data_IF_772386069472
#
_entry.id   IF_772386069472
#
_cell.length_a   1.000
_cell.length_b   1.000
_cell.length_c   1.000
_cell.angle_alpha   90.00
_cell.angle_beta   90.00
_cell.angle_gamma   90.00
#
_symmetry.space_group_name_H-M   'P 1'
#
loop_
_entity.id
_entity.type
_entity.pdbx_description
1 polymer ?
#
# COMPACT_ATOMS: atom_id res chain seq x y z
N UNK A 1 30.34 -39.43 -23.35
CA UNK A 1 31.16 -39.07 -24.75
C UNK A 1 31.88 -37.80 -25.17
N UNK A 2 30.34 -37.07 -24.98
CA UNK A 2 30.29 -35.79 -25.48
C UNK A 2 31.28 -34.35 -24.88
N UNK A 3 31.78 -34.86 -23.50
CA UNK A 3 32.12 -34.01 -22.75
C UNK A 3 33.79 -34.05 -22.26
N UNK A 4 34.47 -35.24 -22.82
CA UNK A 4 35.46 -35.33 -22.91
C UNK A 4 36.71 -34.44 -23.05
N UNK A 5 37.37 -33.37 -22.73
CA UNK A 5 37.98 -32.81 -22.57
C UNK A 5 38.04 -31.03 -22.52
N UNK A 6 36.61 -31.00 -21.87
CA UNK A 6 36.25 -29.70 -21.20
C UNK A 6 36.89 -29.19 -19.73
N UNK A 7 37.49 -28.83 -19.53
CA UNK A 7 37.70 -28.40 -18.04
C UNK A 7 36.24 -27.57 -17.22
N UNK A 8 35.47 -28.51 -16.51
CA UNK A 8 34.46 -27.82 -15.70
C UNK A 8 34.75 -27.44 -14.60
N UNK A 9 34.78 -26.06 -14.12
CA UNK A 9 34.81 -25.63 -12.58
C UNK A 9 33.20 -25.76 -11.81
N UNK A 10 33.02 -26.86 -11.35
CA UNK A 10 31.72 -27.02 -10.60
C UNK A 10 31.80 -25.63 -9.98
N UNK A 11 31.29 -24.85 -10.10
CA UNK A 11 30.95 -23.11 -9.24
C UNK A 11 30.29 -23.45 -7.73
N UNK A 12 29.39 -23.86 -7.66
CA UNK A 12 28.15 -24.71 -6.90
C UNK A 12 27.37 -25.94 -6.98
N UNK A 13 27.17 -26.29 -6.11
CA UNK A 13 25.96 -27.96 -6.07
C UNK A 13 24.99 -27.80 -4.93
N UNK A 14 24.32 -26.96 -5.30
CA UNK A 14 23.24 -27.09 -4.71
C UNK A 14 21.70 -28.30 -4.81
N UNK A 15 22.19 -29.11 -4.17
CA UNK A 15 21.44 -30.38 -4.31
C UNK A 15 20.35 -30.13 -3.14
N UNK A 16 18.95 -29.84 -3.13
CA UNK A 16 18.04 -29.58 -2.03
C UNK A 16 17.19 -31.22 -2.59
N UNK A 17 17.26 -32.04 -1.58
CA UNK A 17 16.13 -33.34 -1.38
C UNK A 17 15.05 -32.88 -1.44
N UNK A 18 14.05 -33.88 -2.19
CA UNK A 18 12.38 -33.76 -2.32
C UNK A 18 12.20 -33.51 -1.27
N UNK A 19 12.19 -34.09 0.17
CA UNK A 19 11.72 -33.75 1.30
C UNK A 19 12.04 -31.93 2.06
N UNK A 20 13.38 -31.56 1.77
CA UNK A 20 13.34 -30.54 2.15
C UNK A 20 12.93 -29.59 1.13
N UNK A 21 12.91 -29.85 -0.17
CA UNK A 21 12.37 -28.80 -1.10
C UNK A 21 10.48 -29.21 -0.53
N UNK A 22 9.91 -29.83 -0.26
CA UNK A 22 8.62 -30.14 0.09
C UNK A 22 8.76 -28.86 1.36
N UNK A 23 9.35 -28.55 2.94
CA UNK A 23 9.59 -28.55 4.01
C UNK A 23 9.70 -27.01 4.03
N UNK A 24 10.59 -26.67 2.31
CA UNK A 24 10.71 -25.22 2.33
C UNK A 24 9.42 -24.41 1.40
N UNK A 25 9.20 -25.28 1.06
CA UNK A 25 7.88 -24.34 0.72
C UNK A 25 6.58 -24.24 1.75
N UNK A 26 6.42 -25.40 2.51
CA UNK A 26 5.68 -25.31 3.48
C UNK A 26 5.73 -24.07 4.54
N UNK A 27 7.04 -24.00 4.84
CA UNK A 27 7.00 -22.59 5.92
C UNK A 27 7.81 -21.41 4.87
N UNK A 28 7.47 -21.60 3.62
CA UNK A 28 7.62 -20.02 2.93
C UNK A 28 6.27 -19.54 2.56
N UNK A 29 5.58 -20.12 2.72
CA UNK A 29 4.10 -19.98 2.24
C UNK A 29 3.46 -20.00 3.86
N UNK A 30 3.45 -20.61 4.77
CA UNK A 30 3.60 -20.06 6.03
C UNK A 30 3.88 -18.54 6.38
N UNK A 31 5.27 -18.25 6.18
CA UNK A 31 5.71 -17.21 6.76
C UNK A 31 5.41 -16.28 5.57
N UNK A 32 5.19 -15.89 4.58
CA UNK A 32 4.29 -15.69 3.58
C UNK A 32 2.39 -14.88 4.10
N UNK A 33 2.12 -16.18 4.47
CA UNK A 33 0.68 -15.89 4.88
C UNK A 33 0.40 -15.59 6.12
N UNK A 34 1.61 -15.47 7.37
CA UNK A 34 1.61 -14.83 8.59
C UNK A 34 2.17 -13.58 8.32
N UNK A 35 2.91 -13.13 7.52
CA UNK A 35 3.55 -11.79 6.89
C UNK A 35 1.86 -10.86 6.68
N UNK A 36 1.83 -11.44 5.47
CA UNK A 36 0.54 -11.10 5.11
C UNK A 36 -0.75 -10.73 6.60
N UNK A 37 -1.18 -11.58 6.96
CA UNK A 37 -1.86 -11.26 8.46
C UNK A 37 -1.56 -10.25 9.17
N UNK A 38 0.03 -10.19 9.36
CA UNK A 38 0.05 -9.30 10.41
C UNK A 38 0.43 -8.27 9.93
N UNK A 39 -0.13 -7.73 8.55
CA UNK A 39 0.00 -6.54 7.67
C UNK A 39 -1.28 -6.27 8.03
N UNK A 40 -2.27 -7.29 7.33
CA UNK A 40 -3.97 -6.92 7.57
C UNK A 40 -4.46 -6.35 9.03
N UNK A 41 -3.62 -7.21 9.87
CA UNK A 41 -3.79 -6.44 11.06
C UNK A 41 -3.12 -5.20 12.06
N UNK A 42 -2.50 -4.90 11.29
CA UNK A 42 -1.54 -3.72 10.99
C UNK A 42 -2.21 -2.39 10.91
N UNK A 43 -2.54 -2.89 9.54
CA UNK A 43 -3.36 -1.94 8.54
C UNK A 43 -5.08 -1.69 9.27
N UNK A 44 -5.42 -2.56 9.77
CA UNK A 44 -6.89 -2.52 10.06
C UNK A 44 -6.74 -1.50 11.61
N UNK A 45 -5.64 -2.04 12.23
CA UNK A 45 -5.69 -0.71 13.44
C UNK A 45 -4.89 0.61 13.12
N UNK A 46 -4.06 0.37 12.12
CA UNK A 46 -3.92 2.01 11.92
C UNK A 46 -4.65 2.67 10.91
N UNK A 47 -5.14 2.08 10.04
CA UNK A 47 -6.10 2.50 9.04
C UNK A 47 -7.94 2.50 8.74
N UNK A 48 -8.64 3.29 8.83
CA UNK A 48 -10.05 2.95 8.46
C UNK A 48 -10.01 2.27 7.79
N UNK A 49 -10.97 1.77 7.37
CA UNK A 49 -11.73 0.19 6.72
C UNK A 49 -11.80 0.57 5.36
N UNK A 50 -11.98 1.99 4.66
CA UNK A 50 -11.81 2.02 3.66
C UNK A 50 -10.38 1.94 2.93
N UNK A 51 -9.38 1.90 3.58
CA UNK A 51 -7.89 2.11 2.80
C UNK A 51 -7.37 0.66 2.96
N UNK A 52 -7.72 -0.67 4.01
CA UNK A 52 -7.57 -1.59 3.88
C UNK A 52 -7.81 -2.35 2.47
N UNK A 53 -8.37 -2.54 1.64
CA UNK A 53 -8.74 -2.92 0.70
C UNK A 53 -7.94 -3.34 -0.46
N UNK A 54 -7.43 -1.44 -0.52
CA UNK A 54 -6.68 -0.97 -1.53
C UNK A 54 -5.51 -1.51 -1.24
N UNK A 55 -4.90 -1.75 -0.15
CA UNK A 55 -3.64 -1.85 0.12
C UNK A 55 -3.23 -3.18 0.11
N UNK A 56 -4.18 -3.86 0.57
CA UNK A 56 -4.28 -5.73 -0.05
C UNK A 56 -4.31 -5.95 -1.08
N UNK A 57 -5.37 -5.06 -2.28
CA UNK A 57 -4.97 -5.28 -3.69
C UNK A 57 -3.53 -4.94 -4.65
N UNK A 58 -3.28 -4.06 -3.56
CA UNK A 58 -1.74 -3.57 -3.96
C UNK A 58 -1.01 -4.37 -4.04
N UNK A 59 -0.77 -4.72 -2.86
CA UNK A 59 0.19 -6.03 -2.23
C UNK A 59 0.09 -7.78 -3.16
N UNK A 60 -0.86 -7.71 -3.35
CA UNK A 60 -1.43 -8.61 -4.26
C UNK A 60 -0.75 -8.55 -5.64
N UNK A 61 -1.16 -7.37 -6.15
CA UNK A 61 -0.90 -7.42 -7.49
C UNK A 61 1.01 -7.21 -7.58
N UNK A 62 1.40 -6.36 -6.54
CA UNK A 62 3.19 -6.35 -6.77
C UNK A 62 3.26 -8.03 -6.83
N UNK A 63 3.09 -9.39 -5.87
CA UNK A 63 3.75 -10.48 -5.89
C UNK A 63 3.22 -10.95 -6.61
N UNK A 64 1.71 -10.63 -7.56
CA UNK A 64 1.51 -11.37 -8.78
C UNK A 64 2.47 -10.86 -9.95
N UNK A 65 2.68 -9.83 -10.42
CA UNK A 65 3.34 -9.75 -10.86
C UNK A 65 5.11 -10.03 -10.77
N UNK A 66 5.47 -9.81 -9.91
CA UNK A 66 6.89 -9.97 -9.90
C UNK A 66 6.87 -11.74 -10.04
N UNK A 67 6.32 -12.52 -9.29
CA UNK A 67 6.23 -13.91 -9.69
C UNK A 67 5.68 -14.22 -11.25
N UNK A 68 4.52 -13.32 -11.76
CA UNK A 68 4.74 -13.71 -13.51
C UNK A 68 5.57 -13.65 -14.09
N UNK A 69 6.88 -12.37 -13.79
CA UNK A 69 7.89 -11.72 -14.69
C UNK A 69 8.94 -13.39 -14.34
N UNK A 70 9.12 -13.89 -13.34
CA UNK A 70 9.98 -14.83 -13.05
C UNK A 70 9.39 -16.24 -13.96
N UNK A 71 7.73 -16.62 -13.78
CA UNK A 71 7.44 -17.76 -14.64
C UNK A 71 7.79 -17.22 -15.89
N UNK A 72 7.32 -16.22 -16.67
CA UNK A 72 7.68 -15.63 -18.16
C UNK A 72 9.10 -15.88 -18.58
N UNK A 73 10.12 -15.75 -17.62
CA UNK A 73 12.12 -15.60 -17.79
C UNK A 73 12.19 -17.00 -17.35
N UNK A 74 11.47 -17.96 -17.02
CA UNK A 74 12.00 -19.44 -16.64
C UNK A 74 12.91 -19.42 -15.57
N UNK A 75 12.92 -18.24 -14.22
CA UNK A 75 13.80 -18.58 -13.13
C UNK A 75 13.54 -19.49 -12.40
N UNK A 76 14.35 -19.57 -11.98
CA UNK A 76 14.13 -20.51 -10.68
C UNK A 76 13.64 -20.04 -9.01
N UNK A 77 12.61 -20.27 -8.98
CA UNK A 77 11.98 -19.76 -7.69
C UNK A 77 12.80 -20.72 -6.16
N UNK A 78 13.48 -20.01 -5.40
CA UNK A 78 14.08 -20.69 -4.48
C UNK A 78 14.00 -20.25 -3.31
N UNK A 79 14.46 -20.33 -2.15
CA UNK A 79 14.41 -19.56 -0.96
C UNK A 79 14.84 -17.85 -1.01
N UNK A 80 15.93 -17.88 -1.46
CA UNK A 80 16.18 -16.36 -1.54
C UNK A 80 15.30 -15.61 -2.15
N UNK A 81 14.18 -15.75 -3.27
CA UNK A 81 13.52 -15.29 -4.44
C UNK A 81 12.06 -15.29 -3.35
N UNK A 82 11.30 -16.32 -2.22
CA UNK A 82 10.44 -15.77 -0.97
C UNK A 82 11.28 -14.99 -0.28
N UNK A 83 12.36 -14.70 0.38
CA UNK A 83 12.72 -13.69 1.00
C UNK A 83 12.72 -12.32 0.47
N UNK A 84 12.60 -12.56 -1.10
CA UNK A 84 12.53 -11.21 -1.55
C UNK A 84 10.99 -10.96 -1.73
N UNK A 85 10.04 -11.76 -1.90
CA UNK A 85 9.13 -11.58 -2.09
C UNK A 85 8.55 -11.37 -0.74
N UNK A 86 8.95 -11.27 0.33
CA UNK A 86 8.46 -10.71 1.75
C UNK A 86 9.02 -9.25 1.75
N UNK A 87 10.18 -9.04 1.31
CA UNK A 87 10.95 -7.62 1.29
C UNK A 87 10.19 -7.32 0.63
N UNK A 88 9.44 -7.19 -0.91
CA UNK A 88 8.92 -6.39 -1.56
C UNK A 88 7.33 -5.94 -1.16
N UNK A 89 7.09 -6.88 -0.44
CA UNK A 89 6.31 -6.56 -0.02
C UNK A 89 5.84 -5.58 1.43
N UNK A 90 6.78 -6.14 1.91
CA UNK A 90 7.18 -4.59 3.23
C UNK A 90 7.58 -3.52 2.57
N UNK A 91 8.15 -3.59 1.77
CA UNK A 91 8.72 -2.22 0.79
C UNK A 91 7.39 -1.35 -0.10
N UNK A 92 6.73 -2.22 -0.34
CA UNK A 92 5.77 -1.60 -0.89
C UNK A 92 4.57 -1.14 -0.10
N UNK A 93 4.25 -1.42 1.17
CA UNK A 93 3.62 -0.89 1.88
C UNK A 93 4.12 0.08 2.56
N UNK A 94 5.28 0.00 2.71
CA UNK A 94 5.85 1.44 3.56
C UNK A 94 5.40 2.85 2.54
N UNK A 95 5.67 2.43 1.02
CA UNK A 95 5.00 3.61 -0.01
C UNK A 95 3.50 3.91 0.08
N UNK A 96 2.62 2.72 0.55
CA UNK A 96 1.33 2.61 0.45
C UNK A 96 1.05 3.73 1.81
N UNK A 97 2.01 3.35 2.92
CA UNK A 97 1.02 4.08 4.31
C UNK A 97 1.35 5.16 4.35
N UNK A 98 2.43 5.74 3.58
CA UNK A 98 2.99 7.32 3.52
C UNK A 98 1.88 8.02 2.44
N UNK A 99 1.78 7.47 1.81
CA UNK A 99 0.37 8.04 0.85
C UNK A 99 -0.91 8.19 1.59
N UNK A 100 -1.28 6.65 1.56
CA UNK A 100 -2.69 7.02 2.96
C UNK A 100 -2.35 7.74 4.09
N UNK A 101 -1.44 7.86 4.59
CA UNK A 101 -1.16 8.80 6.13
C UNK A 101 -1.57 10.60 5.52
N UNK A 102 -0.62 10.66 4.49
CA UNK A 102 -0.93 12.02 3.49
C UNK A 102 -2.21 12.34 3.34
N UNK A 103 -3.04 11.22 2.63
CA UNK A 103 -4.39 11.18 2.08
C UNK A 103 -5.40 11.16 3.54
N UNK A 104 -5.00 10.92 4.42
CA UNK A 104 -5.96 10.67 5.70
C UNK A 104 -5.49 12.30 6.46
N UNK A 105 -4.38 12.61 6.74
CA UNK A 105 -4.16 14.11 6.96
C UNK A 105 -5.13 15.25 6.55
N UNK A 106 -5.17 14.91 4.99
CA UNK A 106 -5.17 16.22 3.56
C UNK A 106 -6.97 16.21 4.32
N UNK A 107 -7.41 14.94 4.48
CA UNK A 107 -8.83 15.15 4.70
C UNK A 107 -9.82 15.36 5.77
N UNK A 108 -9.01 15.32 7.20
CA UNK A 108 -9.41 15.53 8.36
C UNK A 108 -9.42 17.29 7.78
N UNK A 109 -7.89 17.91 7.01
CA UNK A 109 -8.06 19.22 7.12
C UNK A 109 -9.11 19.92 5.88
N UNK A 110 -8.91 19.18 4.84
CA UNK A 110 -9.70 20.21 4.18
C UNK A 110 -11.09 19.32 3.97
N UNK A 111 -11.78 19.09 4.41
CA UNK A 111 -13.29 18.77 4.49
C UNK A 111 -14.21 18.61 3.46
N UNK A 112 -14.15 20.50 3.20
CA UNK A 112 -14.65 20.91 1.54
C UNK A 112 -14.05 20.48 0.08
N UNK A 113 -13.01 20.27 0.16
CA UNK A 113 -12.41 19.86 -1.10
C UNK A 113 -12.85 18.65 -1.79
N UNK A 114 -13.41 18.62 -2.93
CA UNK A 114 -13.34 17.17 -3.73
C UNK A 114 -12.80 15.88 -3.40
N UNK A 115 -12.82 14.75 -3.26
CA UNK A 115 -12.11 13.53 -2.62
C UNK A 115 -11.00 13.61 -3.81
N UNK A 116 -11.55 13.34 -5.22
CA UNK A 116 -10.05 13.49 -6.16
C UNK A 116 -9.44 13.95 -5.92
N UNK A 117 -9.46 15.55 -6.37
CA UNK A 117 -8.76 16.65 -5.92
C UNK A 117 -8.07 16.52 -4.93
N UNK A 118 -8.57 16.32 -3.50
CA UNK A 118 -7.39 15.97 -2.50
C UNK A 118 -6.65 14.74 -2.60
N UNK A 119 -6.97 13.81 -3.36
CA UNK A 119 -6.18 12.36 -3.36
C UNK A 119 -4.96 12.74 -4.13
N UNK A 120 -4.41 13.83 -5.27
CA UNK A 120 -4.09 14.13 -6.27
C UNK A 120 -3.01 14.78 -6.32
N UNK A 121 -3.50 15.59 -5.03
CA UNK A 121 -2.96 16.86 -4.39
C UNK A 121 -2.01 16.04 -3.36
N UNK A 122 -2.81 15.17 -2.58
CA UNK A 122 -1.88 14.48 -1.31
C UNK A 122 -0.87 13.44 -2.21
N UNK A 123 -0.96 12.91 -2.92
CA UNK A 123 -0.10 12.06 -3.88
C UNK A 123 1.24 13.06 -4.57
N UNK A 124 0.82 14.06 -5.02
CA UNK A 124 1.75 15.04 -5.45
C UNK A 124 2.63 15.72 -4.50
N UNK A 125 2.26 15.98 -3.52
CA UNK A 125 2.91 16.20 -2.17
C UNK A 125 4.00 15.08 -1.63
N UNK A 126 3.49 13.44 -1.60
CA UNK A 126 4.27 12.69 -1.19
C UNK A 126 5.26 11.98 -2.31
N UNK A 127 5.07 11.93 -3.67
CA UNK A 127 5.85 11.53 -4.71
C UNK A 127 7.40 12.13 -4.37
N UNK A 128 7.89 13.37 -4.45
CA UNK A 128 9.22 13.65 -4.33
C UNK A 128 9.77 12.49 -2.89
N UNK A 129 9.02 12.43 -1.90
CA UNK A 129 9.74 11.58 -1.18
C UNK A 129 9.64 9.82 -1.55
N UNK A 130 8.79 9.28 -2.24
CA UNK A 130 8.48 7.84 -2.28
C UNK A 130 9.56 7.83 -3.80
N UNK A 131 9.17 8.87 -4.78
CA UNK A 131 10.64 8.69 -5.72
C UNK A 131 12.09 8.61 -5.09
N UNK A 132 12.31 9.42 -4.77
CA UNK A 132 13.66 9.85 -3.78
C UNK A 132 14.02 7.98 -3.18
N UNK A 133 13.23 7.53 -1.77
CA UNK A 133 13.12 6.27 -1.49
C UNK A 133 13.20 5.25 -2.85
N UNK A 134 12.93 5.09 -3.66
CA UNK A 134 12.54 4.06 -4.49
C UNK A 134 14.19 4.00 -5.51
N UNK A 135 14.66 5.20 -5.73
CA UNK A 135 15.38 5.69 -6.57
C UNK A 135 17.15 5.13 -5.78
N UNK A 136 16.53 5.46 -4.51
CA UNK A 136 18.33 5.31 -3.66
C UNK A 136 18.09 4.05 -3.32
N UNK A 137 17.66 2.90 -3.36
CA UNK A 137 17.21 1.36 -3.22
C UNK A 137 17.11 1.08 -4.14
N UNK A 138 16.81 0.99 -5.76
CA UNK A 138 17.52 0.47 -6.87
C UNK A 138 18.79 0.88 -7.04
N UNK A 139 19.28 2.18 -6.50
CA UNK A 139 20.85 1.91 -7.03
C UNK A 139 21.52 1.30 -6.11
N UNK A 140 21.32 1.03 -4.90
CA UNK A 140 21.46 -0.10 -3.60
C UNK A 140 21.49 -1.49 -4.69
N UNK A 141 20.41 -1.73 -4.67
CA UNK A 141 19.76 -3.38 -5.49
C UNK A 141 20.04 -3.31 -6.93
N UNK A 142 20.47 -2.49 -7.39
CA UNK A 142 20.83 -2.36 -8.85
C UNK A 142 22.38 -2.90 -8.74
N UNK A 143 23.55 -2.12 -8.06
CA UNK A 143 24.77 -2.50 -7.75
C UNK A 143 24.77 -3.72 -7.23
N UNK A 144 23.90 -4.73 -6.55
CA UNK A 144 23.94 -5.78 -5.98
C UNK A 144 23.91 -6.93 -7.63
N UNK A 145 22.85 -6.33 -8.01
CA UNK A 145 22.20 -7.55 -9.60
C UNK A 145 23.32 -6.68 -10.24
N UNK A 146 24.45 -5.96 -10.61
CA UNK A 146 25.46 -5.94 -11.75
C UNK A 146 26.61 -6.99 -10.87
N UNK A 147 27.16 -6.52 -9.56
CA UNK A 147 28.20 -7.09 -8.44
C UNK A 147 27.98 -8.55 -8.18
N UNK A 148 26.86 -8.60 -7.17
CA UNK A 148 26.82 -9.48 -6.52
C UNK A 148 27.29 -11.17 -7.01
N UNK A 149 27.10 -11.70 -8.27
CA UNK A 149 27.28 -13.18 -8.85
C UNK A 149 26.01 -13.79 -8.99
N UNK A 150 26.21 -15.12 -9.13
CA UNK A 150 25.08 -15.71 -9.96
C UNK A 150 24.31 -16.16 -8.61
N UNK A 151 24.69 -16.26 -7.20
CA UNK A 151 23.78 -16.77 -6.05
C UNK A 151 23.07 -15.34 -5.81
N UNK A 152 23.07 -14.07 -5.97
CA UNK A 152 22.15 -13.23 -5.51
C UNK A 152 21.72 -12.59 -6.53
N UNK A 153 21.55 -13.23 -7.91
CA UNK A 153 21.19 -12.27 -8.95
C UNK A 153 19.51 -12.33 -9.36
N UNK A 154 19.24 -13.80 -8.75
CA UNK A 154 18.12 -13.59 -8.87
C UNK A 154 16.81 -12.86 -7.65
N UNK A 155 17.66 -12.92 -6.41
CA UNK A 155 17.23 -12.24 -5.80
C UNK A 155 17.33 -10.37 -5.67
N UNK A 156 18.58 -10.25 -6.29
CA UNK A 156 18.58 -8.99 -6.81
C UNK A 156 17.36 -8.53 -7.60
N UNK A 157 17.56 -9.19 -8.67
CA UNK A 157 16.62 -9.38 -9.49
C UNK A 157 14.81 -8.66 -9.53
N UNK A 158 14.20 -9.97 -8.44
CA UNK A 158 12.98 -9.86 -7.57
C UNK A 158 13.05 -8.48 -6.85
N UNK A 159 13.78 -7.94 -5.93
CA UNK A 159 13.54 -6.80 -5.63
C UNK A 159 13.84 -5.51 -6.61
N UNK A 160 14.41 -5.76 -7.60
CA UNK A 160 14.56 -4.57 -8.36
C UNK A 160 13.33 -4.23 -9.31
N UNK A 161 12.81 -4.99 -9.80
CA UNK A 161 11.24 -5.40 -10.07
C UNK A 161 10.41 -5.08 -8.93
N UNK A 162 10.34 -5.96 -8.19
CA UNK A 162 9.13 -5.33 -7.11
C UNK A 162 9.00 -3.94 -6.32
N UNK A 163 10.64 -3.26 -6.61
CA UNK A 163 10.65 -2.01 -6.16
C UNK A 163 9.94 -1.03 -6.98
N UNK A 164 10.33 -1.34 -8.36
CA UNK A 164 9.26 -0.61 -9.79
C UNK A 164 8.18 -0.71 -9.46
N UNK A 165 7.47 -1.92 -9.56
CA UNK A 165 6.35 -2.71 -9.52
C UNK A 165 5.48 -1.75 -8.33
N UNK A 166 6.00 -2.08 -6.55
CA UNK A 166 5.26 -1.50 -5.75
C UNK A 166 5.59 -0.09 -5.40
N UNK A 167 6.48 0.87 -6.51
CA UNK A 167 6.21 1.73 -6.23
C UNK A 167 5.09 2.98 -7.26
N UNK A 168 4.65 1.92 -8.32
CA UNK A 168 3.92 2.06 -9.37
C UNK A 168 2.71 2.08 -8.97
N UNK A 169 2.42 0.12 -8.04
CA UNK A 169 1.25 0.16 -7.49
C UNK A 169 0.74 1.29 -6.55
N UNK A 170 1.46 1.53 -5.40
CA UNK A 170 1.03 2.55 -4.52
C UNK A 170 0.45 3.74 -4.85
N UNK A 171 0.77 4.02 -6.28
CA UNK A 171 -0.10 5.08 -6.83
C UNK A 171 -1.11 4.99 -7.57
N UNK A 172 -1.11 4.20 -8.27
CA UNK A 172 -2.08 3.52 -9.21
C UNK A 172 -3.16 2.47 -9.22
N UNK A 173 -2.78 1.59 -7.75
CA UNK A 173 -3.32 0.76 -7.72
C UNK A 173 -4.33 0.91 -6.50
N UNK A 174 -3.47 1.09 -5.41
CA UNK A 174 -4.06 1.69 -3.74
C UNK A 174 -4.67 2.74 -3.95
N UNK A 175 -4.29 4.11 -4.51
CA UNK A 175 -4.76 5.41 -4.14
C UNK A 175 -6.23 5.61 -4.98
N UNK A 176 -6.57 4.79 -6.19
CA UNK A 176 -7.55 4.96 -6.96
C UNK A 176 -8.49 3.88 -5.86
N UNK A 177 -8.19 2.67 -5.67
CA UNK A 177 -9.26 1.85 -4.69
C UNK A 177 -9.48 2.57 -3.51
N UNK A 178 -9.35 4.04 -2.93
CA UNK A 178 -10.28 4.73 -2.11
C UNK A 178 -11.50 4.93 -2.18
N UNK A 179 -11.21 5.56 -3.45
CA UNK A 179 -12.57 6.34 -4.52
C UNK A 179 -13.63 5.36 -4.80
N UNK A 180 -13.31 3.56 -5.04
CA UNK A 180 -14.09 2.88 -5.42
C UNK A 180 -14.70 2.38 -4.35
N UNK A 181 -13.85 2.05 -2.84
CA UNK A 181 -14.03 2.09 -1.60
C UNK A 181 -15.15 3.51 -0.57
N UNK A 182 -14.29 4.36 -1.35
CA UNK A 182 -15.82 5.49 -0.36
C UNK A 182 -17.43 4.92 -0.73
N UNK A 183 -16.82 4.70 -2.41
CA UNK A 183 -18.76 4.65 -3.21
C UNK A 183 -19.23 3.41 -2.33
N UNK A 184 -18.86 2.48 -1.36
CA UNK A 184 -19.02 0.76 -1.75
C UNK A 184 -19.49 1.21 -0.26
N UNK A 185 -18.74 1.94 0.80
CA UNK A 185 -18.64 1.78 1.97
C UNK A 185 -20.34 2.18 3.11
N UNK A 186 -21.22 2.91 1.74
CA UNK A 186 -22.33 3.04 2.66
C UNK A 186 -23.37 1.55 2.40
N UNK A 187 -23.17 0.62 1.02
CA UNK A 187 -23.19 -0.77 1.11
C UNK A 187 -23.31 -1.25 1.75
N UNK A 188 -21.37 -1.47 2.16
CA UNK A 188 -21.11 -2.23 3.22
C UNK A 188 -21.33 -2.48 4.37
N UNK A 189 -21.44 -1.12 4.81
CA UNK A 189 -21.96 -0.47 6.43
C UNK A 189 -23.42 -1.37 6.69
N UNK A 190 -24.32 -0.99 5.45
CA UNK A 190 -25.46 -1.56 5.68
C UNK A 190 -25.85 -3.13 5.80
N UNK A 191 -24.57 -3.82 5.34
CA UNK A 191 -24.42 -5.49 5.26
C UNK A 191 -24.21 -5.72 6.05
N UNK A 192 -23.04 -4.97 6.89
CA UNK A 192 -22.32 -5.25 8.28
C UNK A 192 -23.05 -5.54 9.72
N UNK A 193 -24.11 -4.21 9.33
CA UNK A 193 -24.80 -4.04 10.47
C UNK A 193 -25.86 -4.86 10.18
N UNK A 194 -26.48 -6.07 10.95
CA UNK A 194 -27.73 -6.35 10.72
C UNK A 194 -28.67 -5.68 11.35
N UNK A 195 -29.63 -5.21 10.77
CA UNK A 195 -30.72 -4.13 11.27
C UNK A 195 -31.19 -4.80 12.88
N UNK A 196 -30.99 -3.66 13.63
CA UNK A 196 -32.00 -4.19 15.11
C UNK A 196 -32.98 -3.70 14.43
N UNK A 197 -33.82 -4.56 14.86
CA UNK A 197 -35.08 -4.00 14.31
C UNK A 197 -35.93 -3.16 15.97
N UNK A 198 -35.98 -1.99 15.17
CA UNK A 198 -36.29 -0.98 16.22
C UNK A 198 -35.50 0.95 16.36
N UNK A 199 -34.04 0.50 16.02
CA UNK A 199 -33.30 1.64 15.67
C UNK A 199 -33.50 2.70 14.61
N UNK A 200 -34.39 3.46 14.36
CA UNK A 200 -35.12 4.22 13.73
C UNK A 200 -34.17 5.14 13.65
N UNK A 201 -33.41 5.31 12.92
CA UNK A 201 -32.13 6.63 12.40
C UNK A 201 -33.36 7.53 11.94
N UNK A 202 -33.58 8.46 12.62
CA UNK A 202 -34.52 9.84 11.93
C UNK A 202 -33.23 10.17 11.34
N UNK A 203 -33.69 10.31 9.44
CA UNK A 203 -32.58 11.31 8.58
C UNK A 203 -32.46 12.63 9.69
N UNK A 204 -31.79 12.99 10.39
CA UNK A 204 -31.55 14.28 10.41
C UNK A 204 -31.18 14.88 9.37
N UNK A 205 -32.06 15.70 8.04
CA UNK A 205 -32.36 16.37 7.74
C UNK A 205 -31.10 17.17 7.49
N UNK A 206 -30.38 17.81 6.99
CA UNK A 206 -29.25 19.00 6.84
C UNK A 206 -29.93 20.12 6.90
N UNK A 207 -29.99 20.11 8.84
CA UNK A 207 -30.25 21.58 8.92
C UNK A 207 -29.35 22.35 8.02
N UNK A 208 -29.29 23.10 7.09
CA UNK A 208 -28.99 23.97 6.54
C UNK A 208 -28.39 25.45 7.19
N UNK A 209 -26.90 25.74 7.00
CA UNK A 209 -26.01 26.53 8.36
C UNK A 209 -26.68 27.70 7.73
N UNK A 210 -27.67 28.08 7.04
CA UNK A 210 -28.44 29.34 6.54
C UNK A 210 -29.23 30.13 7.45
N UNK A 211 -30.12 29.13 8.19
CA UNK A 211 -30.68 30.06 9.53
C UNK A 211 -30.55 30.03 10.75
N UNK A 212 -29.25 30.25 10.66
CA UNK A 212 -28.42 30.60 12.04
C UNK A 212 -27.95 32.01 12.16
N UNK A 213 -28.54 32.93 10.97
CA UNK A 213 -27.93 34.19 10.70
C UNK A 213 -28.55 35.45 10.21
N UNK A 214 -30.15 35.15 11.13
CA UNK A 214 -30.71 36.03 11.12
C UNK A 214 -31.33 36.39 12.08
N UNK A 215 -30.93 36.98 13.00
CA UNK A 215 -32.04 37.68 14.18
C UNK A 215 -30.46 38.05 15.17
N UNK A 216 -29.79 38.96 15.64
CA UNK A 216 -29.35 40.27 15.89
C UNK A 216 -29.53 41.64 16.20
N UNK A 217 -30.67 42.26 16.25
CA UNK A 217 -30.75 43.40 16.44
C UNK A 217 -29.62 44.81 17.02
N UNK A 218 -29.22 45.56 16.03
CA UNK A 218 -28.20 46.56 15.78
C UNK A 218 -29.08 47.30 17.33
N UNK A 219 -28.58 47.15 18.16
CA UNK A 219 -29.01 48.30 19.61
C UNK A 219 -28.32 49.35 19.39
N UNK A 220 -28.66 50.38 18.89
CA UNK A 220 -27.81 51.84 18.48
C UNK A 220 -27.86 52.17 20.25
N UNK A 221 -26.78 52.76 20.81
CA UNK A 221 -26.55 53.42 21.61
C UNK A 221 -25.85 55.05 21.34
N UNK A 222 -26.46 55.69 21.02
CA UNK A 222 -26.33 57.16 20.75
C UNK A 222 -26.43 57.56 22.47
N UNK A 223 -25.45 57.88 22.91
CA UNK A 223 -25.69 58.68 24.22
C UNK A 223 -24.21 59.71 24.02
N UNK A 224 -24.12 60.60 24.28
CA UNK A 224 -23.60 62.07 24.53
C UNK A 224 -22.97 61.86 25.77
N UNK A 225 -22.76 63.40 25.23
CA UNK A 225 -21.96 64.11 26.32
C UNK A 225 -20.98 63.89 27.23
N UNK A 226 -19.83 64.24 27.60
CA UNK A 226 -19.48 65.73 28.31
C UNK A 226 -18.53 66.11 28.95
N UNK A 227 -17.58 66.91 28.57
CA UNK A 227 -16.83 67.66 29.67
C UNK A 227 -16.00 67.71 30.98
N UNK A 228 -14.76 67.91 31.08
CA UNK A 228 -14.10 68.64 31.59
C UNK A 228 -12.36 68.50 31.04
#
# INVERSE_FOLDING_TARGET
EAFAGRQFKVRSLDSVGPKVGGDLRTQGLLAMGATLGLILLYIAFRFDVVFAPGAILALLHDVALTLGLFTVLQLEVNLSMIGALLTIIGYSLNDTIVVYDRIRENMRRYRRTETPKLINDSLNETLGRTLATSITTLLGIGALLVLGGPVIRNFALAMCVGIIVGTYSSIVVATPSILVMEKVKPVLVKWLTPATPGVVFDGQESATVDDAIVDEPAKDEMAEDGQA
#
